data_IF_909838113398
#
_entry.id   IF_909838113398
#
_cell.length_a   1.000
_cell.length_b   1.000
_cell.length_c   1.000
_cell.angle_alpha   90.00
_cell.angle_beta   90.00
_cell.angle_gamma   90.00
#
_symmetry.space_group_name_H-M   'P 1'
#
loop_
_entity.id
_entity.type
_entity.pdbx_description
1 polymer ?
#
# COMPACT_ATOMS: atom_id res chain seq x y z
N UNK A 1 -2.34 17.56 6.04
CA UNK A 1 -2.88 16.36 6.12
C UNK A 1 -2.26 15.33 7.43
N UNK A 2 -3.33 14.96 8.35
CA UNK A 2 -2.90 14.74 9.67
C UNK A 2 -2.63 13.16 9.63
N UNK A 3 -3.24 12.38 8.29
CA UNK A 3 -3.41 11.21 7.97
C UNK A 3 -2.32 10.32 7.45
N UNK A 4 -1.99 8.97 8.05
CA UNK A 4 -0.78 7.88 7.37
C UNK A 4 -1.18 7.89 6.19
N UNK A 5 -0.61 7.68 5.20
CA UNK A 5 -0.94 7.61 3.62
C UNK A 5 0.29 6.89 3.03
N UNK A 6 -0.18 5.55 2.59
CA UNK A 6 0.66 4.79 1.88
C UNK A 6 0.48 4.76 0.67
N UNK A 7 1.09 5.44 -0.53
CA UNK A 7 0.87 4.95 -2.02
C UNK A 7 1.42 4.42 -2.59
N UNK A 8 1.21 3.00 -3.71
CA UNK A 8 1.58 2.27 -4.37
C UNK A 8 1.30 2.39 -5.61
N UNK A 9 2.44 2.10 -6.54
CA UNK A 9 2.16 2.36 -7.89
C UNK A 9 3.04 0.69 -8.75
N UNK A 10 3.03 0.48 -9.91
CA UNK A 10 2.91 -0.54 -10.52
C UNK A 10 3.63 -0.27 -11.47
N UNK A 11 5.27 -0.65 -11.31
CA UNK A 11 6.11 -0.25 -13.05
C UNK A 11 5.62 -0.36 -14.48
N UNK A 12 4.37 -1.52 -14.89
CA UNK A 12 3.98 -1.21 -15.90
C UNK A 12 2.76 -0.76 -16.18
N UNK A 13 2.38 0.33 -15.08
CA UNK A 13 0.77 0.98 -14.71
C UNK A 13 1.36 2.05 -15.80
N UNK A 14 -0.05 2.01 -17.00
CA UNK A 14 -0.59 2.90 -18.46
C UNK A 14 -1.63 4.05 -17.97
N UNK A 15 -2.15 3.65 -16.28
CA UNK A 15 -3.61 4.32 -16.06
C UNK A 15 -2.71 5.39 -15.18
N UNK A 16 -2.79 5.04 -14.08
CA UNK A 16 -1.68 5.25 -13.11
C UNK A 16 -0.15 5.16 -12.93
N UNK A 17 0.13 6.32 -13.98
CA UNK A 17 1.78 5.85 -14.16
C UNK A 17 2.63 6.17 -12.89
N UNK A 18 3.74 5.25 -12.82
CA UNK A 18 4.62 6.09 -11.65
C UNK A 18 5.07 7.51 -11.67
N UNK A 19 5.46 7.81 -12.69
CA UNK A 19 5.77 9.25 -13.29
C UNK A 19 4.56 10.31 -12.62
N UNK A 20 3.08 10.00 -13.19
CA UNK A 20 2.46 10.53 -12.47
C UNK A 20 2.02 10.18 -11.00
N UNK A 21 2.04 9.32 -10.41
CA UNK A 21 2.09 9.16 -9.11
C UNK A 21 3.16 10.04 -8.25
N UNK A 22 4.42 9.85 -8.37
CA UNK A 22 5.24 10.60 -8.10
C UNK A 22 4.87 12.08 -8.31
N UNK A 23 4.77 12.88 -9.45
CA UNK A 23 4.35 13.98 -9.46
C UNK A 23 3.15 14.32 -8.27
N UNK A 24 2.39 13.64 -7.83
CA UNK A 24 1.46 13.31 -6.92
C UNK A 24 1.54 13.72 -5.11
N UNK A 25 3.05 12.73 -5.03
CA UNK A 25 3.91 13.12 -3.69
C UNK A 25 4.74 13.96 -3.40
N UNK A 26 4.88 15.54 -4.57
CA UNK A 26 5.12 17.04 -4.21
C UNK A 26 3.78 17.08 -3.36
N UNK A 27 2.64 17.02 -3.26
CA UNK A 27 1.62 17.61 -2.79
C UNK A 27 1.14 16.51 -1.35
N UNK A 28 1.63 15.62 -0.76
CA UNK A 28 1.87 14.77 -0.41
C UNK A 28 3.11 14.69 0.37
N UNK A 29 4.07 15.17 1.08
CA UNK A 29 5.09 14.94 1.84
C UNK A 29 5.13 14.22 3.32
N UNK A 30 4.06 13.73 3.24
CA UNK A 30 4.25 12.20 4.67
C UNK A 30 3.95 11.29 4.14
N UNK A 31 3.80 11.21 2.82
CA UNK A 31 3.23 9.68 2.32
C UNK A 31 4.22 9.01 2.13
N UNK A 32 3.92 7.58 2.42
CA UNK A 32 5.44 6.24 2.05
C UNK A 32 5.11 5.60 0.87
N UNK A 33 5.95 5.93 0.22
CA UNK A 33 6.14 5.48 -1.76
C UNK A 33 6.47 3.89 -1.36
N UNK A 34 5.42 3.14 -2.44
CA UNK A 34 6.36 1.82 -2.75
C UNK A 34 6.02 1.74 -4.54
N UNK A 35 6.66 0.58 -4.93
CA UNK A 35 6.71 0.68 -6.96
C UNK A 35 6.57 -0.81 -6.76
N UNK A 36 6.06 -1.63 -7.35
CA UNK A 36 6.03 -2.64 -7.51
C UNK A 36 6.47 -3.34 -9.03
N UNK A 37 7.42 -3.85 -9.21
CA UNK A 37 7.90 -4.42 -9.95
C UNK A 37 9.02 -5.06 -10.23
N UNK A 38 9.67 -5.72 -11.67
CA UNK A 38 10.68 -6.38 -11.37
C UNK A 38 12.12 -5.80 -10.97
N UNK A 39 12.20 -4.44 -11.53
CA UNK A 39 12.79 -3.38 -10.84
C UNK A 39 13.29 -3.58 -9.84
N UNK A 40 12.03 -4.25 -8.87
CA UNK A 40 12.47 -3.95 -7.50
C UNK A 40 11.98 -5.24 -6.71
N UNK A 41 12.69 -6.21 -7.52
CA UNK A 41 13.02 -7.60 -7.37
C UNK A 41 11.35 -8.13 -7.17
N UNK A 42 10.69 -7.92 -7.76
CA UNK A 42 9.51 -8.74 -7.76
C UNK A 42 9.20 -10.13 -9.35
N UNK A 43 8.44 -10.65 -8.90
CA UNK A 43 8.31 -11.95 -9.99
C UNK A 43 7.68 -11.19 -11.39
N UNK A 44 7.20 -9.96 -11.44
CA UNK A 44 6.44 -9.62 -12.45
C UNK A 44 6.42 -7.67 -12.35
N UNK A 45 6.39 -7.12 -13.81
CA UNK A 45 6.33 -5.70 -14.07
C UNK A 45 4.61 -5.60 -13.90
N UNK A 46 4.33 -4.91 -12.96
CA UNK A 46 2.58 -4.55 -12.23
C UNK A 46 2.07 -3.89 -13.41
N UNK A 47 0.90 -4.29 -13.73
CA UNK A 47 0.04 -3.33 -14.40
C UNK A 47 -1.18 -2.90 -13.68
N UNK A 48 -1.77 -1.65 -13.33
CA UNK A 48 -2.98 -0.75 -12.87
C UNK A 48 -3.69 -2.01 -11.81
N UNK A 49 -4.02 -3.30 -12.71
CA UNK A 49 -5.32 -3.83 -12.17
C UNK A 49 -4.30 -5.16 -11.37
N UNK A 50 -3.17 -5.33 -11.85
CA UNK A 50 -2.31 -6.24 -10.89
C UNK A 50 -2.06 -6.42 -9.68
N UNK A 51 -2.08 -5.04 -9.31
CA UNK A 51 -1.88 -4.60 -7.88
C UNK A 51 -2.45 -4.99 -6.93
N UNK A 52 -3.51 -5.40 -7.59
CA UNK A 52 -4.89 -6.41 -6.76
C UNK A 52 -5.39 -7.30 -7.16
N UNK A 53 -5.33 -7.93 -8.55
CA UNK A 53 -6.19 -9.34 -9.05
C UNK A 53 -4.88 -9.68 -9.78
N UNK A 54 -3.48 -9.79 -10.03
CA UNK A 54 -2.07 -10.36 -10.47
C UNK A 54 -2.10 -11.71 -9.28
N UNK A 55 -1.58 -12.56 -9.75
CA UNK A 55 -1.35 -13.86 -9.60
C UNK A 55 -0.40 -13.83 -8.18
N UNK A 56 0.59 -12.66 -8.30
CA UNK A 56 1.78 -12.91 -7.46
C UNK A 56 1.45 -11.52 -6.63
N UNK A 57 0.14 -10.83 -5.91
CA UNK A 57 -0.20 -9.95 -5.41
C UNK A 57 -0.76 -10.23 -3.54
N UNK A 58 -1.24 -11.39 -3.67
CA UNK A 58 -1.30 -12.19 -2.79
C UNK A 58 0.08 -12.46 -1.48
N UNK A 59 1.13 -12.59 -2.43
CA UNK A 59 2.95 -12.41 -1.96
C UNK A 59 3.69 -11.44 -1.86
N UNK A 60 3.36 -10.70 -2.73
CA UNK A 60 4.02 -9.62 -2.88
C UNK A 60 3.59 -8.23 -2.44
N UNK A 61 2.31 -8.00 -2.98
CA UNK A 61 1.61 -6.71 -2.67
C UNK A 61 0.71 -6.58 -0.80
N UNK A 62 0.07 -8.09 -1.16
CA UNK A 62 -0.76 -7.53 0.14
C UNK A 62 0.02 -7.47 1.57
N UNK A 63 1.04 -8.47 1.57
CA UNK A 63 1.86 -8.43 3.20
C UNK A 63 2.12 -6.99 3.24
N UNK A 64 2.60 -6.09 2.17
CA UNK A 64 3.43 -4.87 1.99
C UNK A 64 2.33 -4.25 2.54
N UNK A 65 0.99 -4.02 2.27
CA UNK A 65 -0.20 -3.07 2.74
C UNK A 65 -1.15 -3.56 4.18
N UNK A 66 -0.52 -4.81 4.62
CA UNK A 66 -0.94 -5.39 5.59
C UNK A 66 -0.12 -5.16 6.88
N UNK A 67 1.66 -5.04 6.59
CA UNK A 67 2.04 -4.77 7.77
C UNK A 67 2.10 -3.03 7.31
N UNK A 68 2.33 -2.28 6.42
CA UNK A 68 1.85 -0.89 7.04
C UNK A 68 0.61 -0.65 7.60
N UNK A 69 -0.33 -1.36 7.63
CA UNK A 69 -1.68 -0.62 8.18
C UNK A 69 -1.24 -1.42 9.56
N UNK A 70 -0.94 -2.50 9.98
CA UNK A 70 -0.95 -3.15 11.57
C UNK A 70 0.19 -2.46 11.68
N UNK A 71 1.17 -1.31 11.55
CA UNK A 71 2.17 -0.15 12.13
C UNK A 71 1.23 0.98 12.38
N UNK A 72 0.30 1.22 11.68
CA UNK A 72 -0.63 2.31 11.76
C UNK A 72 -1.90 2.63 11.85
N UNK A 73 -2.21 1.54 12.44
CA UNK A 73 -3.71 0.70 12.80
C UNK A 73 -3.46 1.58 14.72
N UNK A 74 -4.39 2.64 15.10
CA UNK A 74 -4.72 3.38 15.94
C UNK A 74 -5.79 2.24 17.11
N UNK A 75 -5.42 0.95 17.29
CA UNK A 75 -6.37 -0.25 18.03
C UNK A 75 -7.25 0.69 18.97
N UNK A 76 -8.09 0.72 18.41
CA UNK A 76 -9.45 1.72 19.34
C UNK A 76 -9.31 0.62 20.48
N UNK A 77 -9.65 1.64 21.63
CA UNK A 77 -9.72 0.90 22.78
C UNK A 77 -10.95 0.50 23.25
N UNK A 78 -11.16 -0.79 22.57
CA UNK A 78 -12.79 -0.93 22.66
C UNK A 78 -12.87 -1.62 24.50
N UNK A 79 -13.05 -1.44 25.36
CA UNK A 79 -13.19 -1.71 26.31
C UNK A 79 -14.38 -2.48 26.59
N UNK A 80 -13.93 -3.96 25.92
CA UNK A 80 -15.09 -4.55 26.34
C UNK A 80 -15.86 -5.01 27.32
N UNK A 81 -16.71 -4.01 27.76
CA UNK A 81 -17.04 -4.23 29.85
C UNK A 81 -17.44 -5.35 29.79
N UNK A 82 -17.03 -6.65 29.79
CA UNK A 82 -17.82 -8.00 30.56
C UNK A 82 -16.93 -8.25 31.63
N UNK A 83 -17.89 -8.42 32.81
CA UNK A 83 -16.75 -9.02 33.94
C UNK A 83 -17.37 -10.02 34.07
N UNK A 84 -16.98 -11.50 34.28
CA UNK A 84 -18.09 -12.24 34.35
C UNK A 84 -18.46 -12.47 36.20
N UNK A 85 -19.68 -12.73 36.58
CA UNK A 85 -19.84 -12.95 37.59
C UNK A 85 -18.83 -13.71 38.55
#
# INVERSE_FOLDING_TARGET
>A
MATPLLVIAGTADRFATPAAVRLALDRLPSATYREFGRAHGHAVDYGHVDLILGRAAPTEVFPVVAGWLAEHARVPRWRCGHAPP
#
